data_IF_910306171146
#
_entry.id   IF_910306171146
#
_cell.length_a   1.000
_cell.length_b   1.000
_cell.length_c   1.000
_cell.angle_alpha   90.00
_cell.angle_beta   90.00
_cell.angle_gamma   90.00
#
_symmetry.space_group_name_H-M   'P 1'
#
loop_
_entity.id
_entity.type
_entity.pdbx_description
1 polymer ?
#
# COMPACT_ATOMS: atom_id res chain seq x y z
N UNK A 1 -16.34 -41.27 -7.82
CA UNK A 1 -16.22 -40.22 -6.71
C UNK A 1 -15.90 -39.19 -7.70
N UNK A 2 -16.55 -38.50 -7.94
CA UNK A 2 -16.69 -37.12 -8.73
C UNK A 2 -16.47 -35.67 -7.96
N UNK A 3 -15.29 -34.83 -8.01
CA UNK A 3 -15.47 -33.61 -6.96
C UNK A 3 -15.70 -32.95 -8.26
N UNK A 4 -16.71 -32.38 -8.01
CA UNK A 4 -16.77 -30.41 -8.93
C UNK A 4 -16.65 -29.50 -8.01
N UNK A 5 -15.10 -28.87 -8.45
CA UNK A 5 -14.71 -28.08 -8.02
C UNK A 5 -15.54 -26.63 -8.24
N UNK A 6 -16.32 -26.14 -7.31
CA UNK A 6 -16.95 -24.81 -8.08
C UNK A 6 -15.50 -23.84 -8.29
N UNK A 7 -15.63 -23.20 -9.12
CA UNK A 7 -14.35 -22.03 -9.73
C UNK A 7 -15.47 -20.87 -8.94
N UNK A 8 -15.43 -19.83 -8.34
CA UNK A 8 -16.12 -18.94 -8.07
C UNK A 8 -15.31 -17.61 -9.20
N UNK A 9 -16.21 -17.10 -10.08
CA UNK A 9 -16.27 -16.16 -11.00
C UNK A 9 -17.17 -15.28 -10.85
N UNK A 10 -16.36 -14.35 -10.33
CA UNK A 10 -17.97 -13.18 -10.20
C UNK A 10 -17.43 -11.83 -11.19
N UNK A 11 -18.42 -12.25 -11.99
CA UNK A 11 -18.68 -10.73 -13.08
C UNK A 11 -20.14 -10.74 -12.56
N UNK A 12 -20.12 -9.28 -11.85
CA UNK A 12 -21.28 -9.06 -11.82
C UNK A 12 -21.41 -7.56 -12.83
N UNK A 13 -21.58 -7.97 -14.50
CA UNK A 13 -21.85 -6.39 -14.76
C UNK A 13 -23.53 -6.34 -14.97
N UNK A 14 -24.14 -5.06 -14.03
CA UNK A 14 -25.13 -5.02 -13.70
C UNK A 14 -25.35 -3.37 -14.47
N UNK A 15 -26.95 -3.05 -15.25
CA UNK A 15 -27.06 -2.05 -15.96
C UNK A 15 -26.87 -0.96 -15.36
N UNK A 16 -27.17 0.63 -15.69
CA UNK A 16 -27.20 1.84 -14.71
C UNK A 16 -28.70 1.92 -14.61
N UNK A 17 -28.93 2.77 -13.36
CA UNK A 17 -29.83 3.22 -13.43
C UNK A 17 -29.85 3.73 -11.33
N UNK A 18 -29.50 5.39 -11.70
CA UNK A 18 -30.08 5.59 -10.72
C UNK A 18 -30.02 5.63 -9.55
N UNK A 19 -29.29 5.51 -8.66
CA UNK A 19 -29.24 5.03 -7.12
C UNK A 19 -28.18 4.53 -6.25
N UNK A 20 -27.32 3.91 -7.03
CA UNK A 20 -26.06 3.27 -6.49
C UNK A 20 -24.79 3.94 -5.71
N UNK A 21 -24.67 3.44 -4.89
CA UNK A 21 -23.84 3.50 -3.69
C UNK A 21 -22.42 3.06 -4.26
N UNK A 22 -21.82 4.06 -3.79
CA UNK A 22 -20.00 3.48 -4.42
C UNK A 22 -20.00 2.21 -4.18
N UNK A 23 -19.77 1.19 -4.71
CA UNK A 23 -19.51 -0.28 -4.48
C UNK A 23 -18.16 0.06 -3.49
N UNK A 24 -18.75 -0.54 -1.93
CA UNK A 24 -17.51 -0.47 -1.11
C UNK A 24 -16.53 -1.63 -1.12
N UNK A 25 -15.27 -0.84 -1.16
CA UNK A 25 -13.63 -1.39 -1.45
C UNK A 25 -13.60 -2.65 -1.52
N UNK A 26 -13.39 -3.81 -2.11
CA UNK A 26 -12.54 -5.10 -1.37
C UNK A 26 -12.10 -5.11 -0.01
N UNK A 27 -12.34 -5.45 0.67
CA UNK A 27 -11.75 -6.01 2.56
C UNK A 27 -11.05 -7.01 2.39
N UNK A 28 -9.31 -6.40 2.12
CA UNK A 28 -8.71 -7.40 1.88
C UNK A 28 -7.55 -7.79 3.31
N UNK A 29 -6.82 -8.99 2.98
CA UNK A 29 -6.45 -9.01 4.58
C UNK A 29 -4.76 -9.36 4.52
N UNK A 30 -4.27 -9.94 5.15
CA UNK A 30 -3.10 -10.72 5.01
C UNK A 30 -2.75 -12.02 4.36
N UNK A 31 -1.96 -11.90 3.95
CA UNK A 31 -1.73 -12.82 2.79
C UNK A 31 -2.38 -12.78 1.14
N UNK A 32 -3.66 -11.43 1.27
CA UNK A 32 -4.08 -11.29 -0.37
C UNK A 32 -3.32 -10.53 -1.45
N UNK A 33 -3.40 -10.78 -2.19
CA UNK A 33 -2.78 -10.37 -3.45
C UNK A 33 -3.70 -9.13 -4.11
N UNK A 34 -3.40 -8.32 -4.48
CA UNK A 34 -3.89 -6.77 -5.05
C UNK A 34 -2.94 -6.67 -6.51
N UNK A 35 -3.80 -6.76 -7.91
CA UNK A 35 -3.71 -6.10 -8.89
C UNK A 35 -3.95 -4.52 -9.02
N UNK A 36 -2.89 -3.73 -8.67
CA UNK A 36 -2.98 -2.09 -8.88
C UNK A 36 -2.83 -1.81 -10.54
N UNK A 37 -2.39 -2.57 -11.27
CA UNK A 37 -2.34 -2.48 -12.60
C UNK A 37 -0.73 -2.34 -12.37
N UNK A 38 0.02 -0.88 -12.17
CA UNK A 38 1.64 -1.05 -12.19
C UNK A 38 2.08 -1.94 -11.47
N UNK A 39 1.53 -2.06 -9.96
CA UNK A 39 2.39 -2.97 -9.29
C UNK A 39 1.17 -4.17 -8.93
N UNK A 40 1.50 -5.43 -8.52
CA UNK A 40 1.01 -6.75 -8.01
C UNK A 40 1.96 -6.68 -6.86
N UNK A 41 0.87 -6.51 -5.30
CA UNK A 41 1.44 -6.48 -4.21
C UNK A 41 0.66 -7.45 -3.20
N UNK A 42 1.12 -8.29 -2.79
CA UNK A 42 1.14 -9.14 -1.80
C UNK A 42 1.32 -8.59 -0.22
N UNK A 43 -0.35 -8.51 0.73
CA UNK A 43 0.31 -7.98 2.02
C UNK A 43 0.49 -8.68 2.66
N UNK A 44 1.48 -9.14 3.23
CA UNK A 44 2.21 -10.17 4.09
C UNK A 44 1.66 -10.02 5.37
N UNK A 45 2.45 -9.20 6.44
CA UNK A 45 2.13 -8.08 7.62
C UNK A 45 2.00 -7.35 8.29
N UNK A 46 1.89 -6.81 9.55
CA UNK A 46 1.64 -5.95 9.89
C UNK A 46 2.86 -6.85 11.55
N UNK A 47 3.77 -5.82 11.95
CA UNK A 47 4.54 -6.58 13.22
C UNK A 47 5.25 -4.97 13.57
N UNK A 48 5.38 -5.46 15.40
CA UNK A 48 6.37 -4.79 15.90
C UNK A 48 7.89 -4.87 15.56
N UNK A 49 8.73 -3.97 15.12
CA UNK A 49 10.16 -4.07 15.06
C UNK A 49 10.96 -3.81 15.94
N UNK A 50 11.86 -3.93 16.88
CA UNK A 50 12.89 -3.42 18.06
C UNK A 50 14.31 -3.49 16.87
N UNK A 51 14.62 -2.04 17.02
CA UNK A 51 16.19 -2.19 16.73
C UNK A 51 16.86 -1.83 17.64
N UNK A 52 17.96 -2.84 18.37
CA UNK A 52 18.34 -2.46 19.74
C UNK A 52 19.47 -1.43 19.72
N UNK A 53 19.84 -0.49 20.53
CA UNK A 53 20.80 0.53 20.94
C UNK A 53 21.94 0.06 20.43
N UNK A 54 22.59 0.52 19.88
CA UNK A 54 24.16 0.27 19.57
C UNK A 54 25.08 0.25 20.70
N UNK A 55 24.58 1.54 21.30
CA UNK A 55 26.09 1.23 22.60
C UNK A 55 24.66 1.58 24.03
N UNK A 56 25.27 1.01 25.32
CA UNK A 56 24.47 1.22 26.36
C UNK A 56 23.67 2.55 26.98
N UNK A 57 23.79 4.16 26.18
CA UNK A 57 23.44 4.88 26.15
C UNK A 57 22.19 5.62 25.23
N UNK A 58 21.97 4.29 24.13
CA UNK A 58 21.14 4.03 23.24
C UNK A 58 19.56 3.30 23.73
N UNK A 59 18.60 4.48 23.14
CA UNK A 59 17.58 3.60 23.49
C UNK A 59 16.95 2.96 22.48
N UNK A 60 16.91 1.76 22.90
CA UNK A 60 16.17 0.64 22.41
C UNK A 60 14.75 1.51 20.43
N UNK A 61 15.14 1.46 19.54
CA UNK A 61 14.37 1.43 18.89
C UNK A 61 13.22 0.93 18.30
N UNK A 62 11.62 1.24 18.88
CA UNK A 62 10.59 0.54 18.16
C UNK A 62 10.03 1.17 16.99
N UNK A 63 10.03 0.24 16.00
CA UNK A 63 8.96 0.68 14.79
C UNK A 63 7.72 -0.31 14.28
N UNK A 64 6.96 0.15 14.07
CA UNK A 64 5.54 -0.12 13.43
C UNK A 64 5.66 -0.65 12.08
N UNK A 65 5.92 -1.78 11.36
CA UNK A 65 6.49 -2.25 10.35
C UNK A 65 5.33 -3.03 9.68
N UNK A 66 4.63 -2.10 8.05
CA UNK A 66 3.84 -2.73 7.22
C UNK A 66 4.79 -3.75 6.24
N UNK A 67 4.42 -5.17 6.09
CA UNK A 67 5.59 -5.56 4.91
C UNK A 67 4.51 -6.47 3.88
N UNK A 68 5.62 -6.00 2.03
CA UNK A 68 4.85 -6.52 1.39
C UNK A 68 5.66 -6.97 0.53
N UNK A 69 4.80 -7.89 0.00
CA UNK A 69 6.07 -7.95 -1.05
C UNK A 69 5.23 -7.47 -2.60
N UNK A 70 6.30 -7.04 -2.87
CA UNK A 70 5.82 -5.65 -4.15
C UNK A 70 6.21 -6.38 -5.73
N UNK A 71 5.70 -6.55 -6.83
CA UNK A 71 6.29 -6.85 -7.99
C UNK A 71 6.30 -5.49 -9.02
N UNK A 72 6.71 -5.08 -9.61
CA UNK A 72 6.69 -3.67 -10.82
C UNK A 72 6.63 -4.22 -12.29
N UNK A 73 5.11 -4.30 -12.43
CA UNK A 73 4.62 -4.71 -13.77
C UNK A 73 4.81 -3.77 -14.72
N UNK A 74 5.20 -2.76 -14.49
CA UNK A 74 6.17 -1.88 -15.24
C UNK A 74 7.27 -2.44 -16.38
N UNK A 75 7.46 -1.83 -17.54
CA UNK A 75 8.90 -2.20 -17.99
C UNK A 75 10.24 -1.05 -17.41
N UNK A 76 9.70 -0.28 -16.86
CA UNK A 76 10.62 0.92 -16.43
C UNK A 76 11.06 0.63 -14.60
N UNK A 77 12.15 1.09 -14.31
CA UNK A 77 12.41 0.92 -13.12
C UNK A 77 12.02 2.18 -12.47
N UNK A 78 10.62 1.60 -10.84
CA UNK A 78 9.86 2.41 -10.51
C UNK A 78 10.15 2.93 -8.92
N UNK A 79 10.64 3.41 -7.92
CA UNK A 79 10.24 4.23 -7.28
C UNK A 79 9.57 3.51 -5.53
N UNK A 80 10.03 3.21 -4.93
CA UNK A 80 9.52 2.52 -3.42
C UNK A 80 8.46 4.18 -3.58
N UNK A 81 9.19 5.11 -3.26
CA UNK A 81 7.97 6.24 -3.20
C UNK A 81 7.94 6.15 -1.61
N UNK A 82 6.92 7.38 -1.24
CA UNK A 82 6.08 7.31 -0.22
C UNK A 82 4.59 7.84 0.17
N UNK A 83 4.27 7.44 0.96
CA UNK A 83 2.83 7.92 1.42
C UNK A 83 1.79 9.22 1.20
N UNK A 84 1.24 9.76 0.51
CA UNK A 84 1.22 11.03 0.59
C UNK A 84 0.77 11.26 1.36
N UNK A 85 0.98 13.14 1.79
CA UNK A 85 0.72 13.62 2.83
C UNK A 85 -0.88 13.70 3.15
N UNK A 86 -1.35 13.88 1.97
CA UNK A 86 -2.46 14.44 2.12
C UNK A 86 -3.46 13.72 0.51
N UNK A 87 -4.20 12.82 0.96
CA UNK A 87 -5.18 11.99 -0.16
C UNK A 87 -5.55 13.06 -1.74
N UNK A 88 -6.03 14.67 -1.32
CA UNK A 88 -5.90 15.10 -2.80
C UNK A 88 -4.45 15.28 -3.45
N UNK A 89 -3.44 15.20 -3.01
CA UNK A 89 -1.93 15.01 -3.70
C UNK A 89 -2.00 13.52 -4.26
N UNK A 90 -2.05 12.29 -3.74
CA UNK A 90 -2.48 10.84 -4.12
C UNK A 90 -1.98 10.88 -5.67
N UNK A 91 -2.66 11.56 -7.01
CA UNK A 91 -2.76 11.46 -7.89
C UNK A 91 -2.14 11.58 -8.40
N UNK A 92 -0.79 12.54 -8.41
CA UNK A 92 0.39 12.98 -8.96
C UNK A 92 1.75 11.98 -8.20
N UNK A 93 1.42 10.62 -7.58
CA UNK A 93 2.29 10.29 -7.10
C UNK A 93 2.29 8.70 -8.00
N UNK A 94 3.33 7.82 -8.78
CA UNK A 94 3.17 7.22 -9.38
C UNK A 94 3.95 6.19 -8.76
N UNK A 95 4.68 6.05 -7.63
CA UNK A 95 5.26 5.05 -7.10
C UNK A 95 4.38 3.90 -6.12
N UNK A 96 4.45 2.61 -6.12
CA UNK A 96 4.31 2.11 -4.96
C UNK A 96 3.92 2.23 -3.43
N UNK A 97 4.39 3.25 -2.85
CA UNK A 97 4.11 3.92 -1.39
C UNK A 97 2.97 5.03 -1.66
N UNK A 98 3.32 5.52 -2.87
CA UNK A 98 2.33 6.43 -2.96
C UNK A 98 0.91 5.63 -3.66
N UNK A 99 0.48 4.71 -3.55
CA UNK A 99 -0.49 3.99 -3.79
C UNK A 99 -1.32 4.16 -2.15
N UNK A 100 -0.63 3.84 -1.32
CA UNK A 100 -1.11 3.75 -0.16
C UNK A 100 -1.63 5.02 0.21
N UNK A 101 -3.07 5.61 -0.36
CA UNK A 101 -3.22 6.95 -0.41
C UNK A 101 -4.19 7.70 1.27
N UNK A 102 -4.57 6.07 2.46
CA UNK A 102 -4.52 6.43 3.41
C UNK A 102 -4.48 5.59 4.62
N UNK A 103 -3.65 5.47 5.42
CA UNK A 103 -3.24 4.44 6.82
C UNK A 103 -4.03 4.97 8.04
N UNK A 104 -4.84 4.22 8.73
CA UNK A 104 -5.16 4.43 9.87
C UNK A 104 -4.76 3.57 10.65
N UNK A 105 -4.86 3.55 11.92
CA UNK A 105 -4.67 5.07 12.53
C UNK A 105 -3.37 5.91 11.49
N UNK A 106 -3.76 7.03 11.78
CA UNK A 106 -2.87 8.10 11.63
C UNK A 106 -1.51 8.12 12.55
N UNK A 107 -0.16 8.20 11.77
CA UNK A 107 0.95 8.32 12.90
C UNK A 107 1.37 9.85 12.54
N UNK A 108 1.89 10.34 13.66
CA UNK A 108 2.75 11.99 13.49
C UNK A 108 3.65 11.64 12.42
N UNK A 109 3.86 13.18 11.78
CA UNK A 109 5.00 13.08 10.82
C UNK A 109 6.51 12.97 11.11
N UNK A 110 6.55 13.10 12.65
CA UNK A 110 8.06 12.25 13.13
C UNK A 110 7.78 11.16 13.37
N UNK A 111 7.05 10.27 13.07
CA UNK A 111 7.08 8.56 13.29
C UNK A 111 7.50 8.43 12.37
N UNK A 112 7.99 8.98 10.85
CA UNK A 112 7.97 8.39 9.49
C UNK A 112 7.00 8.87 8.31
N UNK A 113 6.72 8.57 6.81
CA UNK A 113 7.35 7.13 7.02
C UNK A 113 8.53 7.22 6.40
N UNK A 114 8.57 5.91 7.18
CA UNK A 114 10.35 5.55 6.09
C UNK A 114 9.80 3.91 5.21
N UNK A 115 10.08 4.35 4.04
CA UNK A 115 9.86 2.78 2.94
C UNK A 115 11.25 2.85 2.48
N UNK A 116 11.40 1.58 1.94
CA UNK A 116 12.06 0.91 1.26
C UNK A 116 11.99 -0.40 0.45
N UNK A 117 12.46 -1.37 0.11
CA UNK A 117 12.82 -2.31 -0.89
C UNK A 117 14.15 -3.07 0.08
N UNK A 118 14.19 -4.55 -0.09
CA UNK A 118 14.97 -5.44 0.66
C UNK A 118 15.92 -6.13 -0.53
N UNK A 119 16.73 -5.97 -0.79
CA UNK A 119 17.32 -6.34 -1.67
C UNK A 119 18.99 -7.29 -1.15
N UNK A 120 19.65 -8.35 -2.06
CA UNK A 120 20.91 -8.52 -1.40
C UNK A 120 22.24 -8.18 -1.18
N UNK A 121 21.56 -7.11 -1.35
CA UNK A 121 22.72 -5.96 -0.58
C UNK A 121 22.66 -4.82 0.19
N UNK A 122 21.19 -4.92 0.89
CA UNK A 122 20.60 -4.30 1.86
C UNK A 122 19.31 -3.53 1.12
N UNK A 123 19.02 -2.35 1.75
CA UNK A 123 18.12 -1.64 1.39
C UNK A 123 18.02 -1.02 -0.13
N UNK A 124 16.80 -1.01 -0.93
CA UNK A 124 17.04 -0.25 -2.08
C UNK A 124 15.41 0.85 -2.11
N UNK A 125 15.51 1.87 -2.53
CA UNK A 125 14.76 2.63 -3.07
C UNK A 125 13.72 2.47 -4.03
N UNK A 126 14.21 1.34 -5.14
CA UNK A 126 13.69 1.18 -6.22
C UNK A 126 12.91 -0.20 -6.22
N UNK A 127 11.82 -0.46 -7.41
CA UNK A 127 11.84 -1.73 -7.74
C UNK A 127 11.76 -1.83 -8.89
N UNK A 128 12.51 -2.65 -9.52
CA UNK A 128 12.87 -3.60 -10.60
C UNK A 128 11.56 -4.06 -11.26
N UNK A 129 11.69 -3.78 -12.52
CA UNK A 129 10.57 -4.72 -13.76
C UNK A 129 10.50 -6.25 -13.45
N UNK A 130 9.22 -6.93 -12.64
CA UNK A 130 9.17 -8.22 -12.84
C UNK A 130 10.11 -9.37 -11.93
N UNK A 131 10.45 -8.06 -10.74
CA UNK A 131 11.42 -8.28 -9.89
C UNK A 131 10.40 -8.48 -8.71
N UNK A 132 9.90 -9.69 -7.73
CA UNK A 132 9.15 -9.48 -6.53
C UNK A 132 10.06 -9.18 -5.58
N UNK A 133 9.53 -7.90 -4.76
CA UNK A 133 10.53 -7.54 -3.67
C UNK A 133 10.19 -6.93 -2.54
N UNK A 134 10.52 -7.11 -1.69
CA UNK A 134 9.69 -7.17 -0.52
C UNK A 134 9.94 -5.81 0.39
N UNK A 135 8.95 -4.67 0.58
CA UNK A 135 8.99 -3.80 0.72
C UNK A 135 8.59 -3.62 2.45
N UNK A 136 8.91 -2.76 3.04
CA UNK A 136 8.86 -2.37 4.20
C UNK A 136 8.52 -0.87 4.27
N UNK A 137 7.20 -0.85 4.47
CA UNK A 137 6.99 0.71 5.40
C UNK A 137 6.98 0.82 6.87
N UNK A 138 7.47 1.79 7.25
CA UNK A 138 7.55 1.63 8.54
C UNK A 138 7.81 2.89 9.42
N UNK A 139 6.96 2.87 10.64
CA UNK A 139 7.09 4.12 11.57
C UNK A 139 7.05 3.51 12.77
N UNK A 140 8.05 4.47 13.75
CA UNK A 140 8.81 4.85 14.98
C UNK A 140 7.78 5.60 15.67
N UNK A 141 7.80 4.80 17.02
CA UNK A 141 6.87 4.25 17.67
C UNK A 141 7.34 5.52 18.93
N UNK A 142 6.98 6.71 19.57
CA UNK A 142 7.72 6.69 20.38
C UNK A 142 7.76 5.99 22.05
N UNK A 143 8.73 6.37 22.93
CA UNK A 143 9.22 5.95 24.10
C UNK A 143 8.05 5.58 24.54
N UNK A 144 7.82 4.00 25.09
CA UNK A 144 6.30 3.64 26.16
C UNK A 144 4.94 3.48 25.24
N UNK A 145 5.16 3.44 23.84
CA UNK A 145 3.67 4.35 23.22
C UNK A 145 3.59 2.53 22.76
N UNK A 146 2.10 2.45 22.90
CA UNK A 146 1.42 1.29 22.49
C UNK A 146 1.69 1.16 20.98
N UNK A 147 1.61 -0.04 20.22
CA UNK A 147 1.61 -0.12 18.31
C UNK A 147 -0.38 0.08 18.23
N UNK A 148 -0.72 0.02 17.71
CA UNK A 148 -2.00 -0.27 17.02
C UNK A 148 -2.38 -1.52 17.42
N UNK A 149 -3.59 -1.96 17.76
CA UNK A 149 -3.85 -3.29 17.30
C UNK A 149 -4.30 -3.55 15.71
N UNK A 150 -4.36 -2.96 14.81
CA UNK A 150 -4.62 -3.08 13.44
C UNK A 150 -4.67 -1.91 13.13
N UNK A 151 -3.86 -2.18 11.36
CA UNK A 151 -4.01 -1.06 10.53
C UNK A 151 -4.43 -1.22 9.86
N UNK A 152 -4.92 -0.17 9.02
CA UNK A 152 -6.22 -0.31 7.66
C UNK A 152 -5.56 0.31 6.92
N UNK A 153 -5.32 -0.03 5.53
CA UNK A 153 -4.94 0.91 4.16
C UNK A 153 -5.86 1.29 3.34
N UNK A 154 -5.81 2.25 2.59
CA UNK A 154 -6.95 2.10 1.49
C UNK A 154 -5.45 2.70 -0.03
N UNK A 155 -5.61 1.57 0.08
CA UNK A 155 -5.03 1.21 -1.71
C UNK A 155 -5.48 1.69 -3.06
N UNK A 156 -5.03 2.74 -3.59
CA UNK A 156 -5.20 2.98 -4.85
C UNK A 156 -4.69 2.21 -6.27
N UNK A 157 -5.70 1.74 -7.61
CA UNK A 157 -4.78 1.60 -8.83
C UNK A 157 -4.35 2.65 -9.81
N UNK A 158 -3.49 2.38 -10.68
CA UNK A 158 -2.76 2.45 -11.59
C UNK A 158 -3.47 2.09 -13.34
N UNK A 159 -3.35 3.02 -14.22
CA UNK A 159 -3.36 2.79 -15.51
C UNK A 159 -2.35 3.52 -16.25
N UNK A 160 -2.13 3.16 -17.27
CA UNK A 160 -1.03 2.71 -18.31
C UNK A 160 -1.53 3.59 -19.51
N UNK A 161 -1.79 5.16 -19.68
CA UNK A 161 -3.07 5.37 -20.81
C UNK A 161 -2.86 6.84 -20.99
N UNK A 162 -2.82 7.16 -22.20
CA UNK A 162 -2.53 8.92 -22.43
C UNK A 162 -2.73 9.88 -21.49
N UNK A 163 -2.77 11.19 -21.58
CA UNK A 163 -3.29 11.72 -20.31
C UNK A 163 -3.61 12.90 -21.52
N UNK A 164 -4.24 13.84 -20.78
CA UNK A 164 -5.30 15.00 -21.19
C UNK A 164 -3.94 16.13 -22.45
N UNK A 165 -2.92 15.79 -21.77
CA UNK A 165 -2.18 16.67 -21.87
C UNK A 165 -0.95 16.11 -23.44
N UNK A 166 -0.98 15.05 -23.42
CA UNK A 166 0.15 14.01 -23.80
C UNK A 166 -0.49 13.28 -24.18
N UNK A 167 0.16 12.62 -25.74
CA UNK A 167 -0.54 11.08 -26.61
C UNK A 167 0.37 9.99 -26.16
N UNK A 168 1.58 10.70 -25.40
CA UNK A 168 2.07 8.89 -25.03
C UNK A 168 1.75 8.74 -23.79
N UNK A 169 1.54 7.33 -23.79
CA UNK A 169 0.50 6.79 -22.78
C UNK A 169 1.40 6.93 -21.55
N UNK A 170 1.40 6.96 -20.32
CA UNK A 170 2.28 6.74 -19.13
C UNK A 170 1.13 6.16 -17.85
N UNK A 171 2.22 5.66 -16.63
CA UNK A 171 1.19 5.46 -15.86
C UNK A 171 0.56 6.60 -14.82
N UNK A 172 -0.33 6.42 -14.62
CA UNK A 172 -1.49 7.34 -13.94
C UNK A 172 -2.38 6.85 -13.16
N UNK A 173 -1.96 7.38 -11.40
CA UNK A 173 -3.33 6.96 -10.65
C UNK A 173 -4.52 7.17 -11.42
N UNK A 174 -5.32 6.24 -11.46
CA UNK A 174 -6.53 6.35 -11.13
C UNK A 174 -7.59 7.34 -10.24
N UNK A 175 -8.05 8.24 -10.72
CA UNK A 175 -8.52 9.14 -9.86
C UNK A 175 -10.06 9.74 -10.01
N UNK A 176 -10.84 10.27 -9.51
CA UNK A 176 -11.98 10.73 -9.95
C UNK A 176 -12.12 12.55 -9.72
N UNK A 177 -12.97 13.39 -10.44
CA UNK A 177 -12.86 14.82 -10.13
C UNK A 177 -14.32 14.61 -9.19
N UNK A 178 -13.95 15.63 -8.15
CA UNK A 178 -14.75 15.43 -6.68
C UNK A 178 -14.75 17.21 -6.52
N UNK A 179 -15.97 17.84 -7.12
CA UNK A 179 -14.93 19.11 -6.71
C UNK A 179 -14.48 19.80 -7.75
N UNK A 180 -13.71 20.88 -6.99
CA UNK A 180 -12.74 21.26 -7.84
C UNK A 180 -11.18 20.68 -7.53
N UNK A 181 -11.34 19.16 -6.77
CA UNK A 181 -10.30 18.47 -6.35
C UNK A 181 -10.24 16.99 -7.05
N UNK A 182 -9.01 16.42 -7.31
CA UNK A 182 -8.99 15.39 -7.80
C UNK A 182 -8.25 14.34 -6.73
N UNK A 183 -9.78 13.15 -6.50
CA UNK A 183 -9.94 12.53 -5.30
C UNK A 183 -8.98 10.93 -6.26
N UNK A 184 -8.41 10.07 -5.46
CA UNK A 184 -7.75 8.41 -6.30
C UNK A 184 -9.23 8.00 -5.90
N UNK A 185 -9.59 6.77 -6.52
CA UNK A 185 -10.33 6.06 -6.74
C UNK A 185 -9.10 4.83 -5.87
N UNK A 186 -10.39 4.53 -5.03
CA UNK A 186 -9.88 3.25 -3.52
C UNK A 186 -10.03 2.11 -4.00
N UNK A 187 -9.12 1.29 -4.64
CA UNK A 187 -9.60 0.09 -5.32
C UNK A 187 -9.85 -0.73 -4.27
N UNK A 188 -9.15 -0.98 -3.28
CA UNK A 188 -9.41 -2.31 -2.45
C UNK A 188 -8.82 -1.05 -0.62
N UNK A 189 -9.51 -1.90 0.39
CA UNK A 189 -9.26 -1.65 1.80
C UNK A 189 -8.30 -2.66 2.60
N UNK A 190 -7.60 -2.73 2.87
CA UNK A 190 -6.59 -3.65 3.40
C UNK A 190 -6.64 -3.94 4.93
N UNK A 191 -6.86 -4.67 5.95
CA UNK A 191 -6.77 -4.95 7.70
C UNK A 191 -5.93 -5.32 7.67
N UNK A 192 -4.51 -5.05 8.24
CA UNK A 192 -3.64 -5.66 8.97
C UNK A 192 -3.79 -5.81 10.36
N UNK A 193 -4.14 -7.17 11.29
CA UNK A 193 -3.49 -7.15 12.39
C UNK A 193 -2.05 -6.67 13.26
N UNK A 194 -1.94 -5.99 13.90
CA UNK A 194 -0.17 -5.76 14.23
C UNK A 194 0.11 -6.78 15.53
N UNK A 195 1.57 -7.74 14.73
CA UNK A 195 1.78 -8.41 15.57
C UNK A 195 2.77 -7.91 16.75
N UNK A 196 2.90 -8.04 17.12
CA UNK A 196 3.96 -7.87 19.01
C UNK A 196 3.20 -6.67 19.47
N UNK A 197 2.20 -6.18 19.33
CA UNK A 197 1.50 -5.12 20.33
C UNK A 197 0.34 -5.53 21.57
N UNK A 198 0.34 -6.85 21.96
CA UNK A 198 0.01 -6.99 23.26
C UNK A 198 1.05 -7.91 23.91
N UNK A 199 1.53 -7.36 25.07
CA UNK A 199 1.98 -8.14 25.84
C UNK A 199 2.99 -8.75 25.74
N UNK A 200 4.05 -8.56 25.25
CA UNK A 200 5.48 -9.19 25.25
C UNK A 200 6.06 -8.44 26.94
#
# INVERSE_FOLDING_TARGET
>A
MAMVALTGIGITALLGGLGEAPEEPDALGPGSVLDQGRYSTKFVESRVKVEEGKFDFDQDKRFVELVFEVTNKGDETAPVGLPPKKIEQAFTATSFAGSLVKITPAFTEEAGPFAFGLSKGGETRQLQPDVPTQVILRYRLKDNENPPEKITLDVAAFEFEPDFLSDTPQWGMVSKEVGDKRMPEVKARVTLSVKGGAGA
#
